data_IF_491602232595
#
_entry.id   IF_491602232595
#
_cell.length_a   1.000
_cell.length_b   1.000
_cell.length_c   1.000
_cell.angle_alpha   90.00
_cell.angle_beta   90.00
_cell.angle_gamma   90.00
#
_symmetry.space_group_name_H-M   'P 1'
#
loop_
_entity.id
_entity.type
_entity.pdbx_description
1 polymer ?
#
# COMPACT_ATOMS: atom_id res chain seq x y z
N UNK A 1 14.53 -46.42 13.60
CA UNK A 1 15.68 -45.72 13.31
C UNK A 1 15.30 -44.67 12.61
N UNK A 2 16.12 -43.65 13.65
CA UNK A 2 16.05 -42.61 13.55
C UNK A 2 17.01 -42.04 12.36
N UNK A 3 17.18 -41.12 11.10
CA UNK A 3 17.92 -40.62 10.53
C UNK A 3 17.75 -39.00 10.23
N UNK A 4 17.97 -38.20 11.35
CA UNK A 4 17.66 -36.59 10.88
C UNK A 4 18.43 -36.03 9.28
N UNK A 5 17.80 -35.01 8.98
CA UNK A 5 18.03 -34.07 8.01
C UNK A 5 18.00 -32.99 8.39
N UNK A 6 19.48 -31.84 8.61
CA UNK A 6 19.32 -30.85 8.82
C UNK A 6 19.22 -29.56 8.07
N UNK A 7 18.64 -28.55 8.73
CA UNK A 7 18.14 -27.07 7.50
C UNK A 7 19.47 -26.39 7.25
N UNK A 8 20.02 -26.58 5.93
CA UNK A 8 21.04 -25.49 5.64
C UNK A 8 20.13 -24.28 4.97
N UNK A 9 20.03 -23.41 5.80
CA UNK A 9 19.64 -21.80 5.09
C UNK A 9 20.36 -21.42 3.83
N UNK A 10 20.14 -21.26 3.04
CA UNK A 10 21.30 -20.59 2.01
C UNK A 10 20.30 -19.54 0.95
N UNK A 11 20.05 -18.53 1.99
CA UNK A 11 19.38 -17.24 1.59
C UNK A 11 20.81 -16.63 0.79
N UNK A 12 20.76 -16.79 -0.77
CA UNK A 12 21.64 -15.95 -1.81
C UNK A 12 21.26 -14.19 -1.44
N UNK A 13 22.61 -14.17 -1.34
CA UNK A 13 22.72 -12.49 -1.32
C UNK A 13 21.73 -11.49 -2.05
N UNK A 14 21.29 -10.79 -2.01
CA UNK A 14 20.75 -9.78 -2.69
C UNK A 14 21.86 -8.99 -3.20
N UNK A 15 21.59 -8.35 -4.73
CA UNK A 15 22.53 -7.44 -5.39
C UNK A 15 22.99 -6.35 -4.83
N UNK A 16 24.85 -6.08 -4.31
CA UNK A 16 25.12 -5.05 -3.48
C UNK A 16 24.50 -4.05 -4.83
N UNK A 17 24.19 -2.82 -4.47
CA UNK A 17 24.44 -1.64 -5.30
C UNK A 17 25.91 -1.03 -5.86
N UNK A 18 26.38 -1.09 -7.04
CA UNK A 18 27.14 -0.85 -7.14
C UNK A 18 27.81 0.78 -7.11
N UNK A 19 28.57 0.74 -6.45
CA UNK A 19 29.58 2.55 -6.28
C UNK A 19 30.20 2.48 -7.38
N UNK A 20 30.01 3.78 -8.64
CA UNK A 20 30.88 4.00 -8.88
C UNK A 20 30.59 5.20 -9.81
N UNK A 21 31.65 6.74 -9.88
CA UNK A 21 30.82 7.75 -9.83
C UNK A 21 30.53 7.88 -11.57
N UNK A 22 29.91 8.70 -11.73
CA UNK A 22 29.57 8.92 -13.26
C UNK A 22 28.08 10.20 -13.30
N UNK A 23 28.87 10.82 -13.80
CA UNK A 23 28.20 12.13 -14.42
C UNK A 23 26.88 12.20 -14.86
N UNK A 24 25.47 12.64 -14.48
CA UNK A 24 24.72 12.90 -15.84
C UNK A 24 23.55 12.14 -16.35
N UNK A 25 22.33 12.16 -15.46
CA UNK A 25 21.38 12.06 -16.07
C UNK A 25 19.91 12.59 -15.20
N UNK A 26 18.84 13.63 -15.62
CA UNK A 26 17.79 14.44 -14.92
C UNK A 26 16.49 13.72 -15.08
N UNK A 27 16.37 13.90 -13.85
CA UNK A 27 14.77 13.02 -13.83
C UNK A 27 14.39 11.66 -13.40
N UNK A 28 14.85 11.27 -12.32
CA UNK A 28 14.67 10.34 -11.36
C UNK A 28 13.74 10.62 -10.04
N UNK A 29 12.25 10.74 -9.90
CA UNK A 29 11.78 10.05 -8.84
C UNK A 29 12.15 9.28 -7.97
N UNK A 30 12.67 10.51 -7.12
CA UNK A 30 13.42 9.46 -5.51
C UNK A 30 12.92 9.51 -4.54
N UNK A 31 11.06 9.04 -5.14
CA UNK A 31 9.92 8.72 -4.06
C UNK A 31 10.70 6.99 -3.39
N UNK A 32 11.00 7.05 -1.94
CA UNK A 32 11.41 5.89 -1.82
C UNK A 32 12.80 5.10 -1.62
N UNK A 33 13.97 6.05 -1.64
CA UNK A 33 15.24 5.48 -0.96
C UNK A 33 15.00 4.85 0.42
N UNK A 34 15.36 3.37 0.38
CA UNK A 34 15.55 3.19 1.67
C UNK A 34 15.99 3.93 3.23
N UNK A 35 15.78 4.02 4.03
CA UNK A 35 15.73 4.59 5.59
C UNK A 35 16.97 4.13 5.91
N UNK A 36 18.47 4.72 5.92
CA UNK A 36 19.98 4.75 5.81
C UNK A 36 19.94 5.39 6.87
N UNK A 37 20.84 4.85 8.33
CA UNK A 37 21.05 5.29 9.98
C UNK A 37 21.64 6.75 9.63
N UNK A 38 22.18 7.00 8.21
CA UNK A 38 23.10 8.53 7.89
C UNK A 38 22.53 9.55 8.39
N UNK A 39 21.30 9.82 8.91
CA UNK A 39 20.36 11.19 9.57
C UNK A 39 20.89 11.43 11.30
N UNK A 40 21.17 10.33 12.15
CA UNK A 40 21.21 10.51 13.48
C UNK A 40 22.15 11.89 14.18
N UNK A 41 22.98 11.74 13.58
CA UNK A 41 24.45 13.10 13.58
C UNK A 41 24.14 14.33 13.07
N UNK A 42 22.87 14.37 12.26
CA UNK A 42 22.56 15.90 11.47
C UNK A 42 23.16 16.96 12.47
N UNK A 43 24.18 17.95 11.73
CA UNK A 43 23.78 19.27 12.90
C UNK A 43 22.72 20.08 12.65
N UNK A 44 22.53 21.19 13.48
CA UNK A 44 21.65 21.85 13.37
C UNK A 44 21.38 22.78 11.22
N UNK A 45 22.74 23.17 11.28
CA UNK A 45 22.98 23.84 10.34
C UNK A 45 22.39 23.10 8.55
N UNK A 46 23.17 21.94 8.98
CA UNK A 46 23.31 20.67 7.96
C UNK A 46 21.41 20.62 7.86
N UNK A 47 20.66 20.52 8.90
CA UNK A 47 19.35 20.64 8.61
C UNK A 47 18.75 21.95 8.03
N UNK A 48 19.40 22.75 8.27
CA UNK A 48 18.45 24.42 7.34
C UNK A 48 19.27 24.19 6.22
N UNK A 49 20.48 23.73 6.23
CA UNK A 49 20.67 23.40 4.01
C UNK A 49 19.65 22.78 3.52
N UNK A 50 19.48 21.65 4.45
CA UNK A 50 18.98 20.58 3.89
C UNK A 50 17.24 21.09 3.36
N UNK A 51 17.26 22.23 4.26
CA UNK A 51 15.47 23.07 3.95
C UNK A 51 15.45 23.50 3.32
N UNK A 52 16.77 24.51 2.76
CA UNK A 52 16.90 25.08 1.75
C UNK A 52 16.53 24.30 0.29
N UNK A 53 17.48 23.05 0.04
CA UNK A 53 17.12 21.91 -0.84
C UNK A 53 15.70 22.05 -1.37
N UNK A 54 14.64 21.85 -0.45
CA UNK A 54 13.63 21.65 -0.50
C UNK A 54 12.57 22.61 -1.54
N UNK A 55 13.08 23.73 -0.98
CA UNK A 55 12.81 25.23 -2.25
C UNK A 55 13.51 25.05 -3.26
N UNK A 56 14.25 24.71 -3.33
CA UNK A 56 14.96 24.43 -4.84
C UNK A 56 14.82 23.62 -5.57
N UNK A 57 14.18 22.30 -5.03
CA UNK A 57 13.44 21.36 -5.77
C UNK A 57 11.99 21.48 -5.78
N UNK A 58 11.21 22.71 -5.50
CA UNK A 58 10.47 23.72 -5.61
C UNK A 58 9.15 22.22 -4.84
N UNK A 59 9.56 21.45 -3.68
CA UNK A 59 8.87 20.52 -3.16
C UNK A 59 7.97 21.47 -2.37
N UNK A 60 8.67 22.67 -1.30
CA UNK A 60 8.26 23.65 -0.58
C UNK A 60 8.34 25.18 -1.50
N UNK A 61 7.13 25.95 -1.27
CA UNK A 61 7.29 27.44 -1.37
C UNK A 61 8.09 27.57 -0.09
N UNK A 62 8.52 29.22 -0.53
CA UNK A 62 9.58 30.00 0.15
C UNK A 62 8.68 30.32 1.44
N UNK A 63 7.36 30.62 1.65
CA UNK A 63 6.71 30.74 2.92
C UNK A 63 6.91 29.36 3.73
N UNK A 64 6.55 27.90 3.25
CA UNK A 64 6.78 26.78 3.52
C UNK A 64 7.74 26.26 4.18
N UNK A 65 9.00 26.74 3.57
CA UNK A 65 10.36 26.39 3.46
C UNK A 65 10.81 27.26 4.96
N UNK A 66 10.90 28.82 5.15
CA UNK A 66 10.94 29.77 5.98
C UNK A 66 10.36 29.09 7.22
N UNK A 67 8.55 28.52 7.66
CA UNK A 67 8.20 28.15 8.45
C UNK A 67 8.91 26.46 8.43
N UNK A 68 9.28 25.51 8.06
CA UNK A 68 10.09 24.44 8.29
C UNK A 68 11.43 25.22 8.88
N UNK A 69 12.40 26.07 8.35
CA UNK A 69 13.48 26.57 9.61
C UNK A 69 13.28 26.98 10.74
N UNK A 70 11.83 27.66 11.32
CA UNK A 70 11.43 27.93 12.51
C UNK A 70 11.55 27.00 13.24
N UNK A 71 10.47 26.20 12.68
CA UNK A 71 10.52 24.67 13.52
C UNK A 71 11.81 23.73 13.71
N UNK A 72 12.87 23.70 12.68
CA UNK A 72 13.79 23.40 13.34
C UNK A 72 14.98 24.03 14.40
N UNK A 73 15.17 25.27 13.98
CA UNK A 73 15.46 26.21 15.10
C UNK A 73 14.71 25.87 16.48
N UNK A 74 13.61 25.53 16.45
CA UNK A 74 12.63 25.23 17.78
C UNK A 74 13.21 24.39 18.17
N UNK A 75 13.67 23.30 17.80
CA UNK A 75 14.47 21.99 17.95
C UNK A 75 13.00 21.29 18.13
N UNK A 76 11.99 21.70 17.41
CA UNK A 76 10.70 20.57 17.42
C UNK A 76 11.09 19.20 16.62
N UNK A 77 10.48 18.08 17.54
CA UNK A 77 11.03 16.56 17.58
C UNK A 77 11.00 16.06 16.28
N UNK A 78 9.21 16.25 16.24
CA UNK A 78 8.88 15.41 15.24
C UNK A 78 9.76 16.37 13.96
N UNK A 79 9.66 17.38 13.82
CA UNK A 79 10.17 17.55 12.39
C UNK A 79 11.86 17.40 12.02
N UNK A 80 12.73 17.75 13.50
CA UNK A 80 13.68 17.64 13.64
C UNK A 80 14.57 15.53 13.24
N UNK A 81 13.15 14.80 13.32
CA UNK A 81 13.53 13.44 13.16
C UNK A 81 12.98 13.31 11.88
N UNK A 82 12.09 14.12 11.42
CA UNK A 82 11.63 13.86 9.68
C UNK A 82 12.54 14.38 8.69
N UNK A 83 13.52 15.63 9.14
CA UNK A 83 14.75 16.33 8.23
C UNK A 83 15.90 15.26 8.29
N UNK A 84 16.12 14.59 9.64
CA UNK A 84 17.14 13.76 9.52
C UNK A 84 17.11 12.58 8.94
N UNK A 85 15.77 12.44 9.00
CA UNK A 85 15.48 10.63 8.04
C UNK A 85 15.21 11.17 6.42
N UNK A 86 15.28 12.53 5.77
CA UNK A 86 15.21 12.78 5.04
C UNK A 86 13.74 12.13 4.22
N UNK A 87 12.40 12.36 4.89
CA UNK A 87 11.26 12.04 4.90
C UNK A 87 10.62 12.93 4.49
N UNK A 88 10.96 13.72 3.45
CA UNK A 88 10.14 14.52 1.95
C UNK A 88 8.69 14.92 2.78
N UNK A 89 7.84 13.70 2.50
CA UNK A 89 6.62 13.06 2.77
C UNK A 89 5.98 13.74 4.31
N UNK A 90 6.72 13.78 4.84
CA UNK A 90 6.75 14.03 6.01
C UNK A 90 6.95 15.07 6.07
N UNK A 91 7.72 15.52 6.17
CA UNK A 91 8.07 17.20 5.93
C UNK A 91 6.98 17.87 5.40
N UNK A 92 7.13 17.97 4.04
CA UNK A 92 5.64 18.52 3.78
C UNK A 92 3.84 18.46 4.07
N UNK A 93 3.91 17.45 5.11
CA UNK A 93 2.53 17.25 5.88
C UNK A 93 2.83 17.68 7.10
N UNK A 94 3.82 18.19 7.61
CA UNK A 94 4.33 18.45 8.94
C UNK A 94 3.93 19.84 8.58
N UNK A 95 4.62 20.63 7.25
CA UNK A 95 4.68 22.61 7.29
C UNK A 95 3.51 22.73 7.28
N UNK A 96 2.67 21.70 6.60
CA UNK A 96 0.70 22.05 5.95
C UNK A 96 0.01 21.61 7.24
N UNK A 97 0.49 21.06 8.32
CA UNK A 97 -0.90 20.69 9.53
C UNK A 97 -0.15 20.98 10.31
N UNK A 98 0.57 21.56 10.92
CA UNK A 98 1.69 21.67 12.07
C UNK A 98 1.41 21.75 13.28
N UNK A 99 -0.17 21.81 13.70
CA UNK A 99 -0.51 21.18 15.15
C UNK A 99 -1.51 19.71 15.61
N UNK A 100 -0.93 18.59 14.31
CA UNK A 100 -1.52 17.45 14.30
C UNK A 100 -0.95 16.47 15.70
N UNK A 101 -1.64 16.09 16.67
CA UNK A 101 -0.54 15.83 17.52
C UNK A 101 -0.22 14.29 17.52
N UNK A 102 -0.60 14.01 16.56
CA UNK A 102 -0.08 11.81 16.13
C UNK A 102 1.46 12.29 15.18
N UNK A 103 1.56 13.23 15.07
CA UNK A 103 3.37 13.00 14.35
C UNK A 103 4.38 12.25 15.30
N UNK A 104 4.71 12.84 16.20
CA UNK A 104 5.51 12.25 17.26
C UNK A 104 5.24 11.22 17.51
N UNK A 105 4.08 10.30 17.32
CA UNK A 105 3.48 8.83 17.25
C UNK A 105 4.09 8.61 16.05
N UNK A 106 3.50 9.02 14.81
CA UNK A 106 4.21 8.31 14.20
C UNK A 106 5.69 8.22 13.32
N UNK A 107 6.26 9.24 13.62
CA UNK A 107 7.85 8.90 13.38
C UNK A 107 8.75 8.48 14.38
N UNK A 108 8.38 7.85 15.56
CA UNK A 108 8.81 7.22 16.97
C UNK A 108 8.70 5.67 15.83
N UNK A 109 7.35 5.43 15.54
CA UNK A 109 7.22 4.23 14.82
C UNK A 109 7.97 3.48 13.09
N UNK A 110 8.43 4.80 12.63
CA UNK A 110 9.48 4.99 11.51
C UNK A 110 7.69 4.71 10.46
N UNK A 111 7.31 5.07 10.24
CA UNK A 111 6.18 5.11 9.56
C UNK A 111 6.54 5.95 8.34
N UNK A 112 6.21 5.93 7.01
CA UNK A 112 6.46 6.61 6.14
C UNK A 112 5.45 7.29 5.35
N UNK A 113 5.22 8.54 5.54
CA UNK A 113 3.78 9.37 5.34
C UNK A 113 4.10 9.05 3.31
N UNK A 114 2.85 8.13 3.07
CA UNK A 114 3.09 8.13 1.42
C UNK A 114 1.59 9.03 0.94
N UNK A 115 1.10 9.69 1.72
CA UNK A 115 -0.28 10.65 1.04
C UNK A 115 -0.97 11.64 2.88
N UNK A 116 -0.63 12.50 2.25
CA UNK A 116 -1.62 13.72 3.38
C UNK A 116 -2.67 14.67 2.34
N UNK A 117 -3.37 14.30 2.86
CA UNK A 117 -4.19 16.02 2.69
C UNK A 117 -5.45 16.15 3.44
N UNK A 118 -6.53 17.40 3.10
CA UNK A 118 -8.01 17.80 3.96
C UNK A 118 -8.96 16.45 3.06
N UNK A 119 -9.73 15.74 4.69
CA UNK A 119 -10.66 15.04 3.14
C UNK A 119 -12.23 16.06 4.11
N UNK A 120 -13.00 15.93 3.00
CA UNK A 120 -14.16 15.97 3.49
C UNK A 120 -15.31 15.18 3.27
N UNK A 121 -15.79 15.15 4.59
CA UNK A 121 -17.17 13.61 4.71
C UNK A 121 -18.46 14.85 4.67
N UNK A 122 -19.34 14.04 3.70
CA UNK A 122 -20.87 14.97 3.71
C UNK A 122 -20.50 16.98 3.62
N UNK A 123 -19.57 17.14 2.30
CA UNK A 123 -19.65 18.54 2.12
C UNK A 123 -18.32 19.25 3.19
N UNK A 124 -18.24 18.82 4.38
CA UNK A 124 -17.37 19.56 5.44
C UNK A 124 -16.17 19.00 5.60
N UNK A 125 -15.05 19.94 5.45
CA UNK A 125 -13.37 19.65 5.52
C UNK A 125 -13.56 19.41 7.04
N UNK A 126 -13.27 17.74 7.93
CA UNK A 126 -13.31 17.56 9.18
C UNK A 126 -12.00 17.21 9.17
N UNK A 127 -11.54 16.64 8.44
CA UNK A 127 -10.30 15.43 9.03
C UNK A 127 -9.11 15.93 7.91
N UNK A 128 -7.76 15.71 8.13
CA UNK A 128 -6.33 15.85 7.78
C UNK A 128 -6.43 14.10 7.29
N UNK A 129 -6.43 13.15 6.35
CA UNK A 129 -5.97 11.99 6.05
C UNK A 129 -4.30 11.75 5.30
N UNK A 130 -3.98 10.60 6.45
CA UNK A 130 -2.85 10.02 6.19
C UNK A 130 -2.70 8.94 5.72
N UNK A 131 -1.98 8.28 4.54
CA UNK A 131 -1.61 6.79 4.32
C UNK A 131 -0.23 7.03 4.55
N UNK A 132 -0.07 5.51 5.38
CA UNK A 132 0.98 5.53 6.13
C UNK A 132 1.70 4.52 5.07
N UNK A 133 3.32 4.13 4.97
CA UNK A 133 3.61 2.85 4.81
C UNK A 133 3.30 1.48 5.28
N UNK A 134 2.91 1.14 6.26
CA UNK A 134 1.88 -0.01 6.71
C UNK A 134 0.81 -0.24 6.50
N UNK A 135 0.53 0.50 5.63
CA UNK A 135 -1.15 0.30 4.97
C UNK A 135 -2.41 1.11 5.68
N UNK A 136 -2.09 1.60 6.05
CA UNK A 136 -3.24 2.93 7.54
C UNK A 136 -3.73 3.89 6.75
N UNK A 137 -5.06 4.25 6.70
CA UNK A 137 -5.09 5.49 6.34
C UNK A 137 -5.91 6.20 8.07
N UNK A 138 -4.88 6.80 8.37
CA UNK A 138 -5.78 7.90 9.34
C UNK A 138 -6.37 9.27 9.70
N UNK A 139 -7.41 9.43 10.04
CA UNK A 139 -8.65 10.20 10.05
C UNK A 139 -8.33 11.53 11.37
N UNK A 140 -7.52 12.40 10.72
CA UNK A 140 -7.20 13.41 12.37
C UNK A 140 -8.13 14.59 11.74
N UNK A 141 -8.95 14.86 13.06
CA UNK A 141 -9.70 15.65 13.02
C UNK A 141 -8.72 17.46 13.13
N UNK A 142 -9.24 18.31 12.11
CA UNK A 142 -8.91 19.29 11.69
C UNK A 142 -8.73 20.15 12.85
N UNK A 143 -9.96 20.24 13.60
CA UNK A 143 -10.27 21.29 14.70
C UNK A 143 -9.16 20.72 16.37
N UNK A 144 -9.38 19.06 16.30
CA UNK A 144 -8.95 19.28 17.56
C UNK A 144 -7.52 18.61 17.46
N UNK A 145 -7.03 18.65 16.35
CA UNK A 145 -5.69 17.41 16.24
C UNK A 145 -5.95 15.51 16.76
N UNK A 146 -6.95 15.58 17.09
CA UNK A 146 -6.69 14.28 17.58
C UNK A 146 -7.02 12.90 16.54
N UNK A 147 -6.20 11.58 16.66
CA UNK A 147 -6.92 10.78 15.78
C UNK A 147 -8.50 10.35 16.21
N UNK A 148 -9.37 10.53 15.29
CA UNK A 148 -10.55 10.22 15.09
C UNK A 148 -11.12 8.75 14.95
N UNK A 149 -10.19 8.08 13.68
CA UNK A 149 -10.89 7.14 13.05
C UNK A 149 -9.35 6.39 12.25
N UNK A 150 -9.35 5.19 12.28
CA UNK A 150 -8.10 4.42 11.80
C UNK A 150 -8.22 3.35 10.84
N UNK A 151 -8.13 3.26 9.63
CA UNK A 151 -9.05 2.33 8.15
C UNK A 151 -8.06 1.80 7.65
N UNK A 152 -7.42 0.08 7.80
CA UNK A 152 -6.70 -0.21 7.46
C UNK A 152 -6.69 -0.49 5.78
N UNK A 153 -6.23 -0.64 4.46
CA UNK A 153 -5.84 -0.23 3.35
C UNK A 153 -7.04 -1.32 2.88
N UNK A 154 -6.64 -2.86 3.63
CA UNK A 154 -7.22 -3.98 3.42
C UNK A 154 -9.24 -4.12 3.19
N UNK A 155 -9.43 -2.49 3.77
CA UNK A 155 -10.48 -2.35 4.27
C UNK A 155 -11.99 -1.15 3.50
N UNK A 156 -10.48 -1.18 2.34
CA UNK A 156 -10.98 -0.11 1.17
C UNK A 156 -11.34 -0.65 0.51
N UNK A 157 -12.71 -0.11 -0.38
CA UNK A 157 -13.51 -0.91 -1.26
C UNK A 157 -13.36 -0.46 -2.88
N UNK A 158 -13.15 0.74 -2.62
CA UNK A 158 -13.00 1.54 -3.91
C UNK A 158 -11.93 2.81 -4.05
N UNK A 159 -10.99 2.74 -4.92
CA UNK A 159 -10.63 4.63 -4.81
C UNK A 159 -11.21 4.75 -6.48
N UNK A 160 -11.29 5.88 -6.82
CA UNK A 160 -11.67 6.45 -7.65
C UNK A 160 -10.84 8.13 -7.67
N UNK A 161 -10.73 8.64 -8.91
CA UNK A 161 -9.66 9.44 -9.43
C UNK A 161 -10.84 10.29 -9.87
N UNK A 162 -11.21 11.81 -9.70
CA UNK A 162 -11.46 12.82 -10.90
C UNK A 162 -10.66 13.94 -11.38
N UNK A 163 -9.59 13.37 -11.97
CA UNK A 163 -8.78 14.63 -12.55
C UNK A 163 -9.29 15.85 -12.67
N UNK A 164 -10.57 16.35 -12.97
CA UNK A 164 -10.93 17.64 -13.23
C UNK A 164 -11.14 17.97 -12.32
N UNK A 165 -10.74 17.72 -10.92
CA UNK A 165 -11.26 18.24 -9.83
C UNK A 165 -10.15 17.93 -8.81
N UNK A 166 -9.27 17.10 -8.64
CA UNK A 166 -7.73 16.73 -8.17
C UNK A 166 -8.53 15.81 -7.05
N UNK A 167 -9.91 14.86 -6.66
CA UNK A 167 -10.27 14.48 -5.87
C UNK A 167 -9.98 13.12 -6.18
N UNK A 168 -9.92 12.27 -4.53
CA UNK A 168 -10.18 11.25 -4.47
C UNK A 168 -10.88 10.52 -3.69
N UNK A 169 -11.59 10.18 -4.13
CA UNK A 169 -13.00 9.05 -3.54
C UNK A 169 -12.19 8.16 -3.09
N UNK A 170 -12.56 7.68 -1.51
CA UNK A 170 -12.06 6.31 -0.96
C UNK A 170 -13.52 5.89 -0.37
N UNK A 171 -13.93 4.59 -0.63
CA UNK A 171 -14.88 4.01 -0.31
C UNK A 171 -14.70 2.88 0.77
N UNK A 172 -15.03 3.17 1.62
CA UNK A 172 -15.48 1.92 3.05
C UNK A 172 -16.58 1.12 2.67
N UNK A 173 -16.48 -0.01 3.55
CA UNK A 173 -17.95 -0.70 4.16
C UNK A 173 -18.82 -0.12 4.70
N UNK A 174 -18.61 1.63 5.35
CA UNK A 174 -19.32 2.15 6.13
C UNK A 174 -18.92 3.61 5.54
N UNK A 175 -18.70 4.06 4.72
CA UNK A 175 -18.89 5.56 4.27
C UNK A 175 -17.65 6.26 3.26
N UNK A 176 -18.10 6.72 2.63
CA UNK A 176 -17.14 7.51 1.22
C UNK A 176 -16.43 8.96 1.97
N UNK A 177 -14.98 8.52 1.54
CA UNK A 177 -14.17 9.90 1.96
C UNK A 177 -13.62 11.08 0.79
N UNK A 178 -13.84 11.95 0.96
CA UNK A 178 -13.27 12.46 -0.42
C UNK A 178 -11.87 13.17 0.07
N UNK A 179 -10.99 13.50 -0.30
CA UNK A 179 -9.60 13.43 -0.50
C UNK A 179 -9.35 14.79 -1.76
N UNK A 180 -9.62 15.92 -1.46
CA UNK A 180 -9.68 17.75 -1.94
C UNK A 180 -8.34 18.13 -2.59
N UNK A 181 -7.49 17.65 -1.88
CA UNK A 181 -6.30 18.31 -2.20
C UNK A 181 -5.01 17.21 -1.77
N UNK A 182 -3.88 17.11 -2.51
CA UNK A 182 -3.14 16.37 -1.98
C UNK A 182 -1.64 17.87 -1.54
N UNK A 183 -0.96 16.75 -0.15
CA UNK A 183 -0.10 17.90 0.48
C UNK A 183 1.38 17.23 -0.48
N UNK A 184 1.23 16.73 -1.26
CA UNK A 184 2.51 15.58 -1.39
C UNK A 184 2.69 15.75 -3.19
N UNK A 185 2.17 16.65 -3.50
CA UNK A 185 2.27 16.97 -5.04
C UNK A 185 1.58 15.52 -5.87
N UNK A 186 1.63 16.20 -7.37
CA UNK A 186 1.40 15.36 -8.52
C UNK A 186 1.78 14.27 -8.55
N UNK A 187 1.88 13.11 -7.83
CA UNK A 187 2.89 11.54 -8.76
C UNK A 187 1.55 10.54 -8.30
N UNK A 188 1.05 10.54 -9.23
CA UNK A 188 -0.05 9.21 -9.26
C UNK A 188 -0.73 8.26 -8.39
N UNK A 189 -2.04 8.93 -8.33
CA UNK A 189 -3.05 8.42 -7.36
C UNK A 189 -3.59 7.08 -8.38
N UNK A 190 -4.32 6.39 -7.45
CA UNK A 190 -4.64 4.82 -7.76
C UNK A 190 -3.28 3.91 -7.86
N UNK A 191 -2.22 4.09 -8.00
CA UNK A 191 -0.95 3.45 -7.59
C UNK A 191 0.09 3.02 -6.28
N UNK A 192 -0.73 3.90 -5.45
CA UNK A 192 -0.40 3.97 -4.10
C UNK A 192 -1.08 2.95 -3.04
N UNK A 193 -2.59 3.09 -3.45
CA UNK A 193 -3.38 1.91 -2.91
C UNK A 193 -3.71 0.74 -3.79
N UNK A 194 -3.62 0.72 -5.09
CA UNK A 194 -3.86 -0.53 -6.23
C UNK A 194 -3.16 -1.53 -6.41
N UNK A 195 -1.81 -1.36 -5.96
CA UNK A 195 -0.55 -2.29 -6.80
C UNK A 195 0.13 -3.26 -6.30
N UNK A 196 -0.25 -2.98 -4.83
CA UNK A 196 0.93 -4.12 -3.75
C UNK A 196 0.02 -4.21 -2.88
N UNK A 197 -0.01 -5.26 -1.95
CA UNK A 197 0.19 -6.39 -2.46
C UNK A 197 -0.66 -7.43 -2.20
N UNK A 198 -1.80 -7.02 -1.88
CA UNK A 198 -3.09 -8.58 -1.83
C UNK A 198 -4.07 -7.83 -2.01
N UNK A 199 -5.09 -9.15 -3.35
CA UNK A 199 -6.33 -8.99 -3.43
C UNK A 199 -6.94 -10.11 -2.30
N UNK A 200 -7.64 -9.63 -1.36
CA UNK A 200 -8.26 -10.49 -0.31
C UNK A 200 -9.32 -10.25 -0.25
N UNK A 201 -10.17 -11.14 0.76
CA UNK A 201 -11.58 -11.59 0.60
C UNK A 201 -12.42 -12.71 0.92
N UNK A 202 -13.55 -12.79 1.57
CA UNK A 202 -14.04 -14.15 1.03
C UNK A 202 -14.87 -14.33 0.03
N UNK A 203 -14.30 -15.52 -0.04
CA UNK A 203 -15.18 -16.15 -1.12
C UNK A 203 -15.48 -17.92 -1.10
N UNK A 204 -16.29 -18.02 -1.76
CA UNK A 204 -16.70 -19.82 -1.37
C UNK A 204 -16.07 -20.73 -2.75
N UNK A 205 -15.52 -21.48 -1.83
CA UNK A 205 -13.87 -22.64 -2.81
C UNK A 205 -15.16 -23.98 -3.44
N UNK A 206 -15.11 -24.24 -4.20
CA UNK A 206 -15.71 -25.58 -4.53
C UNK A 206 -14.56 -26.20 -5.75
N UNK A 207 -14.38 -27.58 -4.94
CA UNK A 207 -13.79 -28.17 -5.96
C UNK A 207 -14.09 -28.58 -7.02
N UNK A 208 -13.33 -29.04 -8.24
CA UNK A 208 -14.38 -29.58 -9.09
C UNK A 208 -15.39 -30.85 -9.06
N UNK A 209 -15.70 -31.71 -8.06
CA UNK A 209 -15.85 -32.68 -7.44
C UNK A 209 -17.29 -32.42 -6.73
N UNK A 210 -18.42 -31.83 -7.40
CA UNK A 210 -19.49 -31.64 -7.05
C UNK A 210 -20.06 -32.09 -5.73
N UNK A 211 -19.78 -32.91 -4.77
CA UNK A 211 -20.13 -33.75 -4.10
C UNK A 211 -19.78 -32.87 -2.65
N UNK A 212 -18.56 -31.99 -2.98
CA UNK A 212 -18.28 -31.96 -1.47
C UNK A 212 -18.56 -30.10 -1.61
N UNK A 213 -19.65 -29.76 -0.75
CA UNK A 213 -20.25 -28.62 -0.86
C UNK A 213 -19.29 -27.37 -1.25
N UNK A 214 -19.40 -26.43 -1.03
CA UNK A 214 -18.55 -25.02 -1.50
C UNK A 214 -18.30 -24.49 0.08
N UNK A 215 -17.12 -24.70 0.41
CA UNK A 215 -16.65 -23.76 1.85
C UNK A 215 -16.22 -22.52 1.53
N UNK A 216 -16.74 -21.95 2.58
CA UNK A 216 -16.49 -20.34 3.31
C UNK A 216 -14.84 -20.17 2.72
N UNK A 217 -14.22 -19.16 2.44
CA UNK A 217 -12.46 -19.54 3.04
C UNK A 217 -11.95 -17.75 2.42
N UNK A 218 -10.90 -17.16 3.21
CA UNK A 218 -10.84 -15.77 3.34
C UNK A 218 -9.00 -16.18 2.04
N UNK A 219 -9.32 -15.49 0.74
CA UNK A 219 -8.72 -15.54 0.14
C UNK A 219 -7.31 -14.64 0.06
N UNK A 220 -6.37 -14.67 -0.08
CA UNK A 220 -4.72 -13.92 -0.18
C UNK A 220 -4.10 -13.90 -1.53
N UNK A 221 -4.51 -12.88 -2.56
CA UNK A 221 -3.94 -12.83 -3.55
C UNK A 221 -2.49 -11.83 -3.62
N UNK A 222 -1.39 -12.63 -3.91
CA UNK A 222 -0.11 -11.36 -3.71
C UNK A 222 0.72 -12.09 -4.78
N UNK A 223 1.16 -10.94 -5.66
CA UNK A 223 1.80 -11.61 -6.76
C UNK A 223 0.97 -12.56 -7.67
N UNK A 224 1.67 -13.34 -8.24
CA UNK A 224 1.02 -14.59 -8.88
C UNK A 224 0.68 -16.06 -7.66
N UNK A 225 0.91 -15.60 -6.64
CA UNK A 225 0.36 -16.82 -5.64
C UNK A 225 -1.28 -16.34 -5.11
N UNK A 226 -2.46 -16.80 -4.95
CA UNK A 226 -3.22 -17.41 -4.55
C UNK A 226 -3.42 -18.11 -3.44
N UNK A 227 -3.66 -17.46 -2.11
CA UNK A 227 -3.73 -18.36 -0.72
C UNK A 227 -5.09 -18.51 -0.20
N UNK A 228 -5.66 -19.42 0.14
CA UNK A 228 -6.66 -19.67 1.25
C UNK A 228 -6.52 -19.63 2.32
N UNK A 229 -7.12 -19.79 3.63
CA UNK A 229 -7.19 -19.42 5.06
C UNK A 229 -8.33 -20.01 4.87
N UNK A 230 -8.82 -20.45 6.44
CA UNK A 230 -9.88 -21.22 7.14
C UNK A 230 -10.51 -19.74 7.24
N UNK A 231 -10.24 -19.07 8.43
CA UNK A 231 -10.65 -17.57 8.73
C UNK A 231 -9.36 -16.52 8.39
N UNK A 232 -9.68 -15.23 8.28
CA UNK A 232 -9.25 -13.88 8.15
C UNK A 232 -8.30 -13.60 8.92
N UNK A 233 -8.49 -14.04 10.38
CA UNK A 233 -7.34 -13.67 11.86
C UNK A 233 -6.66 -14.56 11.61
N UNK A 234 -6.32 -15.82 10.61
CA UNK A 234 -5.14 -16.58 10.83
C UNK A 234 -4.03 -16.21 9.76
N UNK A 235 -4.79 -15.00 9.04
CA UNK A 235 -3.19 -14.49 7.50
C UNK A 235 -1.89 -14.43 8.40
N UNK A 236 -1.85 -13.65 9.64
CA UNK A 236 -0.60 -13.46 10.40
C UNK A 236 -0.28 -14.13 11.22
N UNK A 237 -1.25 -15.11 11.50
CA UNK A 237 -0.48 -16.19 12.78
C UNK A 237 0.58 -17.17 11.94
N UNK A 238 1.78 -17.26 12.30
CA UNK A 238 2.65 -18.12 12.09
C UNK A 238 2.43 -19.26 12.42
N UNK A 239 2.79 -20.17 11.16
CA UNK A 239 2.40 -21.69 10.86
C UNK A 239 1.12 -22.00 10.84
N UNK A 240 0.10 -20.99 10.47
CA UNK A 240 -1.10 -21.07 9.92
C UNK A 240 -1.44 -21.91 9.01
N UNK A 241 -2.65 -23.09 8.76
CA UNK A 241 -2.89 -23.92 7.55
C UNK A 241 -3.36 -23.30 6.66
N UNK A 242 -2.77 -23.31 5.62
CA UNK A 242 -3.43 -22.52 4.10
C UNK A 242 -2.92 -23.37 3.22
N UNK A 243 -3.86 -23.39 1.88
CA UNK A 243 -3.70 -24.02 1.08
C UNK A 243 -3.45 -22.77 -0.11
N UNK A 244 -1.89 -22.93 -0.90
CA UNK A 244 -1.02 -21.76 -1.75
C UNK A 244 -1.57 -22.73 -3.22
N UNK A 245 -1.96 -21.63 -4.27
CA UNK A 245 -2.13 -22.46 -5.74
C UNK A 245 -1.15 -21.00 -6.30
N UNK A 246 -0.29 -21.42 -7.42
CA UNK A 246 0.37 -20.41 -8.00
C UNK A 246 -0.32 -20.31 -9.39
N UNK A 247 -0.46 -19.09 -9.63
CA UNK A 247 -1.77 -18.55 -10.53
C UNK A 247 -0.36 -18.54 -12.36
N UNK A 248 0.92 -18.81 -12.18
CA UNK A 248 1.68 -18.57 -13.07
C UNK A 248 0.98 -19.86 -14.39
N UNK A 249 0.63 -19.37 -15.85
CA UNK A 249 0.21 -19.95 -16.65
C UNK A 249 -1.17 -20.45 -16.69
N UNK A 250 -1.68 -20.25 -15.88
CA UNK A 250 -3.21 -20.03 -14.98
C UNK A 250 -4.32 -19.79 -15.91
N UNK A 251 -5.33 -20.59 -16.55
CA UNK A 251 -6.14 -20.42 -17.68
C UNK A 251 -7.45 -20.12 -16.41
N UNK A 252 -7.99 -18.55 -16.36
CA UNK A 252 -8.67 -17.97 -15.20
C UNK A 252 -9.79 -17.61 -16.09
N UNK A 253 -11.16 -18.57 -16.06
CA UNK A 253 -12.47 -18.19 -16.99
C UNK A 253 -12.96 -17.25 -15.89
N UNK A 254 -13.41 -16.05 -16.60
CA UNK A 254 -14.43 -15.16 -15.60
C UNK A 254 -15.34 -15.16 -16.07
N UNK A 255 -16.64 -15.82 -14.93
CA UNK A 255 -18.33 -16.04 -15.98
C UNK A 255 -19.15 -14.72 -15.75
N UNK A 256 -20.24 -14.98 -15.78
CA UNK A 256 -21.45 -14.06 -15.89
C UNK A 256 -21.44 -13.61 -14.64
N UNK A 257 -21.37 -12.54 -14.58
CA UNK A 257 -21.93 -11.78 -13.29
C UNK A 257 -22.67 -11.71 -12.45
N UNK A 258 -23.95 -12.54 -13.12
CA UNK A 258 -25.68 -13.21 -12.20
C UNK A 258 -24.46 -14.42 -11.84
N UNK A 259 -23.89 -14.99 -12.33
CA UNK A 259 -22.88 -16.06 -11.23
C UNK A 259 -21.97 -16.21 -10.11
N UNK A 260 -21.49 -14.86 -10.41
CA UNK A 260 -20.53 -14.44 -9.19
C UNK A 260 -19.18 -15.33 -9.45
N UNK A 261 -19.17 -16.24 -10.14
CA UNK A 261 -17.78 -17.07 -10.42
C UNK A 261 -16.62 -16.81 -11.05
N UNK A 262 -15.64 -17.52 -10.64
CA UNK A 262 -14.46 -17.86 -11.19
C UNK A 262 -14.02 -19.16 -11.52
N UNK A 263 -13.17 -19.74 -12.54
CA UNK A 263 -12.98 -20.92 -12.71
C UNK A 263 -11.40 -20.67 -12.87
N UNK A 264 -10.47 -21.50 -12.17
CA UNK A 264 -9.17 -21.09 -11.86
C UNK A 264 -8.51 -22.55 -12.58
N UNK A 265 -8.09 -22.83 -13.60
CA UNK A 265 -7.21 -24.30 -14.01
C UNK A 265 -5.64 -23.63 -14.39
N UNK A 266 -5.16 -24.53 -13.17
CA UNK A 266 -3.23 -24.22 -13.24
C UNK A 266 -2.89 -25.46 -14.35
N UNK A 267 -1.49 -25.28 -14.77
CA UNK A 267 -1.31 -26.77 -15.42
C UNK A 267 -1.37 -27.49 -14.29
N UNK A 268 -1.04 -27.99 -13.22
CA UNK A 268 -1.36 -28.82 -12.36
C UNK A 268 -2.71 -29.26 -12.16
N UNK A 269 -3.58 -28.63 -12.25
CA UNK A 269 -5.02 -29.12 -11.94
C UNK A 269 -5.35 -29.29 -13.49
N UNK A 270 -5.06 -28.77 -14.42
CA UNK A 270 -5.28 -29.57 -16.00
C UNK A 270 -4.89 -30.92 -15.81
N UNK A 271 -3.55 -31.29 -15.35
CA UNK A 271 -3.06 -32.42 -15.38
C UNK A 271 -4.07 -33.71 -14.38
N UNK A 272 -4.71 -33.22 -13.45
CA UNK A 272 -5.50 -34.12 -12.24
C UNK A 272 -6.64 -33.91 -13.15
N UNK A 273 -7.12 -33.20 -14.59
CA UNK A 273 -8.42 -33.18 -14.55
C UNK A 273 -9.54 -32.51 -13.91
N UNK A 274 -8.71 -31.53 -12.82
CA UNK A 274 -9.72 -30.55 -11.74
C UNK A 274 -9.91 -29.35 -12.58
N UNK A 275 -10.40 -28.59 -11.63
CA UNK A 275 -10.59 -27.02 -11.37
C UNK A 275 -11.00 -26.28 -10.63
N UNK A 276 -10.59 -25.27 -10.24
CA UNK A 276 -10.72 -24.27 -8.97
C UNK A 276 -12.14 -23.38 -9.11
N UNK A 277 -13.24 -23.54 -8.76
CA UNK A 277 -14.01 -22.93 -8.65
C UNK A 277 -14.11 -22.07 -7.72
N UNK A 278 -14.43 -20.30 -7.51
CA UNK A 278 -14.39 -19.35 -6.22
C UNK A 278 -15.76 -18.63 -7.07
N UNK A 279 -16.62 -18.51 -6.19
CA UNK A 279 -17.59 -17.79 -6.12
C UNK A 279 -17.81 -16.40 -5.10
N UNK A 280 -17.90 -15.35 -5.41
CA UNK A 280 -17.81 -14.19 -4.95
C UNK A 280 -19.43 -13.90 -3.70
N UNK A 281 -18.74 -13.88 -2.96
CA UNK A 281 -20.44 -13.21 -1.63
C UNK A 281 -21.44 -12.19 -2.43
N UNK A 282 -20.77 -11.43 -3.02
CA UNK A 282 -21.65 -9.94 -3.72
C UNK A 282 -20.81 -9.72 -4.94
N UNK A 283 -21.89 -8.87 -5.53
CA UNK A 283 -21.31 -8.25 -6.89
C UNK A 283 -20.05 -7.16 -6.69
N UNK A 284 -20.02 -6.90 -5.52
CA UNK A 284 -18.71 -6.50 -4.62
C UNK A 284 -17.56 -6.96 -5.02
N UNK A 285 -17.90 -7.88 -4.42
CA UNK A 285 -16.44 -8.51 -4.35
C UNK A 285 -16.14 -9.79 -5.39
N UNK A 286 -17.37 -9.86 -6.43
CA UNK A 286 -17.00 -9.96 -8.12
C UNK A 286 -16.16 -9.45 -8.43
N UNK A 287 -16.65 -8.41 -8.67
CA UNK A 287 -15.95 -7.11 -9.22
C UNK A 287 -14.91 -6.76 -8.77
N UNK A 288 -14.22 -6.99 -7.95
CA UNK A 288 -12.89 -6.71 -7.17
C UNK A 288 -12.27 -7.87 -7.73
N UNK A 289 -12.19 -9.13 -7.24
CA UNK A 289 -11.84 -10.21 -7.44
C UNK A 289 -11.59 -10.52 -9.17
N UNK A 290 -12.46 -10.08 -10.52
CA UNK A 290 -12.22 -10.23 -11.61
C UNK A 290 -11.41 -9.09 -11.96
N UNK A 291 -11.25 -7.75 -11.40
CA UNK A 291 -10.18 -7.05 -12.07
C UNK A 291 -8.79 -7.45 -11.57
N UNK A 292 -8.80 -8.49 -10.12
CA UNK A 292 -7.43 -8.38 -9.61
C UNK A 292 -6.82 -10.37 -10.76
N UNK A 293 -8.01 -10.83 -11.08
CA UNK A 293 -7.19 -12.04 -11.94
C UNK A 293 -7.34 -11.33 -13.80
N UNK A 294 -7.86 -10.53 -13.76
CA UNK A 294 -8.04 -10.18 -15.05
C UNK A 294 -6.19 -9.40 -14.93
N UNK A 295 -5.86 -8.83 -14.20
CA UNK A 295 -4.86 -7.91 -14.36
C UNK A 295 -3.65 -9.47 -14.09
N UNK A 296 -3.38 -10.84 -13.57
CA UNK A 296 -2.68 -11.98 -13.77
C UNK A 296 -2.35 -12.07 -15.28
N UNK A 297 -3.51 -12.47 -16.21
CA UNK A 297 -3.85 -12.76 -17.64
C UNK A 297 -2.81 -11.46 -18.67
N UNK A 298 -2.79 -10.50 -18.25
CA UNK A 298 -2.18 -9.17 -19.08
C UNK A 298 -0.81 -9.67 -18.61
N UNK A 299 -0.34 -10.02 -17.59
CA UNK A 299 1.33 -10.17 -17.04
C UNK A 299 2.05 -11.54 -17.75
N UNK A 300 1.54 -12.21 -18.68
CA UNK A 300 2.08 -13.25 -19.11
C UNK A 300 2.98 -12.72 -20.10
N UNK A 301 4.28 -12.40 -20.19
CA UNK A 301 4.80 -12.08 -21.51
C UNK A 301 4.55 -13.47 -22.47
N UNK A 302 3.72 -12.89 -23.59
CA UNK A 302 3.14 -13.11 -25.24
C UNK A 302 4.88 -13.73 -25.72
N UNK A 303 5.61 -15.08 -25.08
CA UNK A 303 6.73 -15.58 -26.03
C UNK A 303 5.75 -15.29 -28.12
N UNK A 304 6.07 -14.23 -28.34
CA UNK A 304 5.72 -14.21 -30.10
C UNK A 304 6.73 -15.67 -30.96
N UNK A 305 6.03 -16.65 -31.40
CA UNK A 305 6.55 -17.63 -32.19
C UNK A 305 7.53 -16.56 -32.83
#
# INVERSE_FOLDING_TARGET
MSNRFSFASTVAPSPRPSSLDGFGSRRGSGASAMSGVDGENMMVEEMLEFCEGLANDGVLNAKEVEMLKDLVLAMRPDVCSAVKRKNNNAIVAIVRSPFMRLWDSLLKTRESILLAGPVSLKRKKRFHLLLTDHERLLFVNKDTNLLEDEIMCSQIVTVSSRSKYQELTISTGKMDYVLIDNFIGPVIWVRAILPFTCTQGLLKVASSRRFLGSKKRYFVLRGNRLTGYKKENMIHQVGAKSSTISLADATIDITDPRSLSFIITTPEFSQAGKKLILTATSTREYNKWATAFKAQQTTSPTTAA
#
